data_IF_688336341043
#
_entry.id   IF_688336341043
#
_cell.length_a   1.000
_cell.length_b   1.000
_cell.length_c   1.000
_cell.angle_alpha   90.00
_cell.angle_beta   90.00
_cell.angle_gamma   90.00
#
_symmetry.space_group_name_H-M   'P 1'
#
loop_
_entity.id
_entity.type
_entity.pdbx_description
1 polymer ?
#
# COMPACT_ATOMS: atom_id res chain seq x y z
N UNK A 1 -11.98 -18.77 0.32
CA UNK A 1 -11.58 -19.89 -1.08
C UNK A 1 -10.76 -19.33 -1.66
N UNK A 2 -10.89 -17.74 -2.08
CA UNK A 2 -10.98 -16.85 -3.41
C UNK A 2 -9.15 -16.55 -4.03
N UNK A 3 -8.28 -17.11 -3.01
CA UNK A 3 -6.80 -16.64 -3.18
C UNK A 3 -5.64 -17.62 -3.76
N UNK A 4 -6.32 -19.10 -3.51
CA UNK A 4 -5.81 -20.06 -3.98
C UNK A 4 -3.89 -20.36 -4.56
N UNK A 5 -4.70 -19.79 -5.57
CA UNK A 5 -3.40 -19.69 -6.96
C UNK A 5 -2.62 -18.12 -6.59
N UNK A 6 -2.98 -17.12 -6.03
CA UNK A 6 -2.54 -15.74 -6.21
C UNK A 6 -1.16 -16.20 -5.81
N UNK A 7 -0.29 -15.81 -7.14
CA UNK A 7 1.21 -15.55 -6.75
C UNK A 7 1.87 -14.08 -7.52
N UNK A 8 2.15 -13.38 -6.47
CA UNK A 8 2.97 -12.21 -6.13
C UNK A 8 4.46 -12.33 -6.82
N UNK A 9 5.36 -11.37 -6.90
CA UNK A 9 6.85 -11.50 -6.50
C UNK A 9 6.82 -9.99 -5.56
N UNK A 10 7.69 -9.94 -4.55
CA UNK A 10 7.89 -8.85 -3.54
C UNK A 10 8.25 -7.84 -4.19
N UNK A 11 7.85 -6.56 -3.82
CA UNK A 11 7.65 -5.13 -4.41
C UNK A 11 9.12 -4.25 -3.80
N UNK A 12 9.78 -5.14 -2.89
CA UNK A 12 10.84 -4.77 -2.33
C UNK A 12 12.34 -6.08 -2.75
N UNK A 13 12.73 -6.01 -3.35
CA UNK A 13 14.15 -6.96 -3.82
C UNK A 13 14.92 -7.93 -2.70
N UNK A 14 15.09 -8.73 -2.54
CA UNK A 14 15.91 -9.06 -0.76
C UNK A 14 14.90 -9.27 0.47
N UNK A 15 13.52 -8.72 0.61
CA UNK A 15 12.73 -8.01 1.83
C UNK A 15 11.86 -9.16 1.67
N UNK A 16 11.52 -9.94 3.03
CA UNK A 16 10.78 -10.59 3.07
C UNK A 16 9.43 -10.33 4.12
N UNK A 17 8.13 -10.92 3.72
CA UNK A 17 6.85 -10.85 4.26
C UNK A 17 7.45 -10.34 6.21
N UNK A 18 6.70 -9.10 6.53
CA UNK A 18 7.54 -9.08 8.19
C UNK A 18 6.71 -9.66 8.91
N UNK A 19 7.00 -10.55 9.86
CA UNK A 19 6.99 -11.23 11.15
C UNK A 19 5.78 -10.13 11.87
N UNK A 20 6.14 -9.43 12.34
CA UNK A 20 5.41 -8.34 13.07
C UNK A 20 4.14 -7.90 13.04
N UNK A 21 2.96 -8.24 13.37
CA UNK A 21 1.53 -7.83 13.14
C UNK A 21 1.44 -6.97 13.13
N UNK A 22 2.24 -5.45 13.66
CA UNK A 22 1.41 -4.09 13.10
C UNK A 22 1.99 -4.09 12.08
N UNK A 23 3.14 -4.45 11.08
CA UNK A 23 3.04 -4.41 9.87
C UNK A 23 2.27 -5.02 9.06
N UNK A 24 1.26 -6.08 9.31
CA UNK A 24 0.74 -7.03 8.04
C UNK A 24 -1.13 -6.42 8.19
N UNK A 25 -1.95 -6.80 7.25
CA UNK A 25 -3.18 -6.35 7.33
C UNK A 25 -3.84 -6.60 8.84
N UNK A 26 -5.00 -6.35 8.70
CA UNK A 26 -5.69 -5.75 10.21
C UNK A 26 -5.15 -5.43 11.46
N UNK A 27 -4.30 -4.83 11.15
CA UNK A 27 -3.17 -4.30 12.40
C UNK A 27 -4.20 -3.04 12.98
N UNK A 28 -4.70 -2.86 14.15
CA UNK A 28 -5.37 -1.61 14.63
C UNK A 28 -4.63 -0.32 14.80
N UNK A 29 -5.10 0.49 14.07
CA UNK A 29 -4.34 2.58 13.60
C UNK A 29 -5.31 3.06 14.67
N UNK A 30 -4.63 2.71 15.94
CA UNK A 30 -5.87 3.84 17.48
C UNK A 30 -5.71 5.41 16.93
N UNK A 31 -4.47 5.67 16.78
CA UNK A 31 -4.41 7.11 16.47
C UNK A 31 -5.09 7.80 15.75
N UNK A 32 -5.98 6.97 14.99
CA UNK A 32 -6.56 7.34 13.36
C UNK A 32 -8.08 6.67 13.16
N UNK A 33 -8.65 5.65 14.17
CA UNK A 33 -9.86 4.67 14.63
C UNK A 33 -9.51 4.09 13.24
N UNK A 34 -8.63 3.67 12.79
CA UNK A 34 -8.47 2.77 11.63
C UNK A 34 -7.90 1.73 11.59
N UNK A 35 -7.54 0.91 10.45
CA UNK A 35 -7.42 -0.18 10.36
C UNK A 35 -6.11 -0.17 9.44
N UNK A 36 -5.24 -1.11 9.16
CA UNK A 36 -3.98 -1.57 8.65
C UNK A 36 -4.57 -1.89 7.38
N UNK A 37 -4.66 -1.59 6.03
CA UNK A 37 -4.77 -3.10 4.84
C UNK A 37 -4.12 -3.56 4.25
N UNK A 38 -2.46 -3.12 4.23
CA UNK A 38 -1.87 -3.32 3.26
C UNK A 38 -0.52 -3.92 4.02
N UNK A 39 0.26 -4.44 3.77
CA UNK A 39 1.92 -4.75 4.37
C UNK A 39 3.08 -3.64 4.34
N UNK A 40 3.81 -3.55 5.31
CA UNK A 40 4.31 -2.14 5.71
C UNK A 40 5.69 -2.95 5.67
N UNK A 41 6.71 -3.05 4.35
CA UNK A 41 7.72 -3.37 3.94
C UNK A 41 8.99 -2.28 4.70
N UNK A 42 9.85 -2.52 5.88
CA UNK A 42 10.59 -1.35 6.08
C UNK A 42 12.13 -1.76 5.37
N UNK A 43 12.16 -0.82 4.68
CA UNK A 43 13.34 -0.58 3.55
C UNK A 43 14.27 0.56 3.75
N UNK A 44 15.45 0.93 3.59
CA UNK A 44 15.97 2.28 3.40
C UNK A 44 15.39 3.26 2.67
N UNK A 45 15.23 4.81 3.22
CA UNK A 45 14.60 5.42 2.11
C UNK A 45 15.46 5.09 0.45
N UNK A 46 14.74 5.23 -0.59
CA UNK A 46 15.49 5.36 -1.86
C UNK A 46 15.70 3.91 -2.18
N UNK A 47 15.18 2.83 -1.51
CA UNK A 47 15.17 1.61 -2.06
C UNK A 47 14.54 1.52 -3.33
N UNK A 48 15.04 0.74 -4.06
CA UNK A 48 14.05 0.01 -5.38
C UNK A 48 12.84 -0.48 -4.94
N UNK A 49 11.80 -0.02 -5.16
CA UNK A 49 10.25 -0.29 -5.68
C UNK A 49 9.80 -1.15 -7.32
N UNK A 50 8.79 -2.40 -7.06
CA UNK A 50 8.66 -3.12 -8.23
C UNK A 50 7.37 -3.39 -8.36
N UNK A 51 6.59 -3.39 -9.60
CA UNK A 51 5.49 -3.87 -9.59
C UNK A 51 5.32 -5.42 -9.13
N UNK A 52 4.15 -5.38 -8.09
CA UNK A 52 4.11 -7.11 -7.56
C UNK A 52 3.65 -8.06 -8.90
N UNK A 53 3.09 -7.55 -9.89
CA UNK A 53 2.16 -8.06 -10.45
C UNK A 53 1.74 -7.26 -11.86
N UNK A 54 1.63 -7.80 -13.38
CA UNK A 54 1.78 -6.69 -14.23
C UNK A 54 0.28 -6.61 -14.29
N UNK A 55 0.08 -5.68 -14.68
CA UNK A 55 -1.06 -4.54 -14.90
C UNK A 55 -0.88 -3.03 -15.81
N UNK A 56 -1.67 -2.61 -15.68
CA UNK A 56 -2.01 -0.80 -15.99
C UNK A 56 -1.83 -0.03 -15.06
N UNK A 57 -1.12 0.82 -15.06
CA UNK A 57 -0.60 2.06 -14.23
C UNK A 57 -2.37 3.14 -14.39
N UNK A 58 -2.72 3.45 -13.21
CA UNK A 58 -4.24 4.42 -13.33
C UNK A 58 -3.89 5.86 -12.44
N UNK A 59 -2.76 5.83 -11.80
CA UNK A 59 -2.68 6.60 -10.77
C UNK A 59 -0.62 6.66 -10.54
N UNK A 60 -0.42 7.93 -10.64
CA UNK A 60 1.12 7.83 -10.38
C UNK A 60 1.44 9.47 -10.03
N UNK A 61 1.59 9.78 -8.67
CA UNK A 61 1.90 11.38 -7.82
C UNK A 61 3.16 11.59 -8.51
N UNK A 62 3.28 12.13 -9.62
CA UNK A 62 4.60 12.89 -9.57
C UNK A 62 4.90 14.10 -9.08
N UNK A 63 3.79 14.91 -8.84
CA UNK A 63 3.54 15.95 -7.78
C UNK A 63 2.88 16.54 -6.59
N UNK A 64 3.01 15.01 -6.20
CA UNK A 64 2.69 14.91 -4.70
C UNK A 64 3.39 15.96 -3.88
N UNK A 65 2.41 16.63 -2.95
CA UNK A 65 2.96 17.76 -1.81
C UNK A 65 2.68 17.24 -0.24
N UNK A 66 3.23 17.58 0.93
CA UNK A 66 2.71 17.11 1.89
C UNK A 66 2.05 17.75 2.78
N UNK A 67 1.06 17.11 3.52
CA UNK A 67 0.56 18.40 4.29
C UNK A 67 1.35 18.77 5.13
N UNK A 68 0.75 20.26 5.65
CA UNK A 68 1.47 20.99 7.00
C UNK A 68 1.11 20.14 8.16
N UNK A 69 1.95 20.11 9.24
CA UNK A 69 2.11 18.72 9.86
C UNK A 69 0.88 19.19 10.98
N UNK A 70 0.43 20.28 11.65
CA UNK A 70 -0.65 20.72 12.48
C UNK A 70 -2.06 20.60 11.63
N UNK A 71 -1.97 20.73 9.90
CA UNK A 71 -3.40 20.40 9.35
C UNK A 71 -3.64 18.59 9.27
N UNK A 72 -2.65 17.96 9.00
CA UNK A 72 -2.25 16.81 9.11
C UNK A 72 -2.87 16.09 10.51
N UNK A 73 -2.54 16.59 11.41
CA UNK A 73 -2.67 16.23 13.18
C UNK A 73 -4.06 16.73 13.88
N UNK A 74 -4.48 17.70 13.05
CA UNK A 74 -6.32 18.05 13.17
C UNK A 74 -6.85 17.08 12.41
N UNK A 75 -6.78 16.40 11.51
CA UNK A 75 -7.67 15.23 10.58
C UNK A 75 -7.86 14.31 10.69
N UNK A 76 -6.64 14.07 10.99
CA UNK A 76 -6.28 12.37 12.31
C UNK A 76 -7.04 12.70 13.33
N UNK A 77 -7.06 13.53 14.01
CA UNK A 77 -7.91 13.59 15.38
C UNK A 77 -9.20 13.75 14.96
N UNK A 78 -9.94 14.55 13.95
CA UNK A 78 -11.42 14.54 13.18
C UNK A 78 -11.55 13.06 13.44
N UNK A 79 -10.47 12.26 12.53
CA UNK A 79 -11.25 10.59 12.01
C UNK A 79 -11.03 9.74 13.33
N UNK A 80 -10.05 10.18 14.73
CA UNK A 80 -10.27 9.67 15.59
C UNK A 80 -11.74 9.69 16.25
N UNK A 81 -12.11 11.27 16.27
CA UNK A 81 -13.81 11.60 16.66
C UNK A 81 -14.51 10.58 16.25
N UNK A 82 -14.97 10.70 14.49
CA UNK A 82 -15.71 10.28 13.64
C UNK A 82 -16.08 8.38 14.36
N UNK A 83 -15.20 7.70 14.72
CA UNK A 83 -14.68 6.65 15.10
C UNK A 83 -14.65 5.41 14.09
N UNK A 84 -13.92 6.13 12.94
CA UNK A 84 -13.39 5.26 12.20
C UNK A 84 -12.75 6.11 10.86
N UNK A 85 -11.90 5.70 9.98
CA UNK A 85 -10.68 6.63 9.27
C UNK A 85 -11.84 6.82 7.63
N UNK A 86 -11.85 8.17 7.87
CA UNK A 86 -12.70 8.28 6.27
C UNK A 86 -11.80 8.26 5.11
N UNK A 87 -12.19 7.59 4.13
CA UNK A 87 -11.89 7.99 2.90
C UNK A 87 -10.84 8.83 1.86
N UNK A 88 -11.21 10.13 2.44
CA UNK A 88 -10.68 11.30 1.95
C UNK A 88 -9.21 11.55 3.00
N UNK A 89 -9.28 11.11 4.02
CA UNK A 89 -8.45 11.64 5.06
C UNK A 89 -6.70 10.00 5.05
N UNK A 90 -7.47 9.11 4.39
CA UNK A 90 -6.85 7.78 4.17
C UNK A 90 -6.34 8.24 2.71
N UNK A 91 -6.98 8.50 1.56
CA UNK A 91 -6.38 9.24 0.57
C UNK A 91 -5.37 10.30 0.36
N UNK A 92 -5.74 11.35 1.17
CA UNK A 92 -4.75 12.78 1.25
C UNK A 92 -4.30 12.95 2.29
N UNK A 93 -4.12 12.23 3.70
CA UNK A 93 -3.14 12.37 4.87
C UNK A 93 -2.53 11.39 4.87
N UNK A 94 -2.56 9.90 4.63
CA UNK A 94 -2.02 8.84 5.35
C UNK A 94 -1.02 7.78 3.70
N UNK A 95 -1.92 8.42 2.48
CA UNK A 95 -1.12 7.43 1.44
C UNK A 95 0.29 8.24 0.74
N UNK A 96 0.28 9.18 0.94
CA UNK A 96 1.52 10.08 0.44
C UNK A 96 2.26 9.81 -1.05
N UNK A 97 2.70 10.05 -1.21
CA UNK A 97 3.26 9.67 -3.00
C UNK A 97 2.98 8.32 -3.51
N UNK A 98 2.30 8.49 -4.41
CA UNK A 98 1.83 6.77 -4.71
C UNK A 98 1.20 6.50 -6.00
N UNK A 99 1.55 4.80 -6.56
CA UNK A 99 1.46 4.27 -7.58
C UNK A 99 0.12 3.33 -6.97
N UNK A 100 -0.72 3.36 -8.29
CA UNK A 100 -1.77 2.77 -8.39
C UNK A 100 -1.95 1.58 -9.72
N UNK A 101 -1.98 0.55 -9.49
CA UNK A 101 -1.94 -0.48 -10.71
C UNK A 101 -3.15 -1.00 -11.05
N UNK A 102 -3.81 -0.89 -11.68
CA UNK A 102 -4.68 -2.40 -12.44
C UNK A 102 -4.30 -3.48 -12.57
N UNK A 103 -5.00 -4.18 -11.87
CA UNK A 103 -4.40 -5.93 -12.83
C UNK A 103 -5.81 -6.09 -13.61
N UNK A 104 -6.70 -5.61 -13.69
CA UNK A 104 -8.17 -5.84 -14.04
C UNK A 104 -9.00 -7.25 -13.59
N UNK A 105 -9.38 -8.28 -14.37
CA UNK A 105 -9.72 -9.07 -13.38
C UNK A 105 -8.89 -10.47 -13.67
N UNK A 106 -7.63 -10.29 -14.44
CA UNK A 106 -7.01 -11.96 -14.53
C UNK A 106 -6.23 -12.24 -13.26
N UNK A 107 -5.90 -11.35 -12.30
CA UNK A 107 -4.94 -11.57 -10.99
C UNK A 107 -6.06 -12.62 -9.83
N UNK A 108 -6.79 -12.17 -9.61
CA UNK A 108 -7.68 -13.20 -8.91
C UNK A 108 -9.11 -13.01 -9.83
N UNK A 109 -9.06 -14.53 -9.83
CA UNK A 109 -10.50 -14.90 -10.42
C UNK A 109 -11.87 -14.12 -9.53
N UNK A 110 -12.65 -13.77 -9.85
CA UNK A 110 -13.78 -13.06 -9.45
C UNK A 110 -13.71 -11.60 -8.93
N UNK A 111 -12.93 -11.28 -9.42
CA UNK A 111 -12.38 -9.64 -8.55
C UNK A 111 -11.80 -8.50 -9.46
N UNK A 112 -11.62 -7.97 -9.40
CA UNK A 112 -10.96 -6.58 -10.56
C UNK A 112 -10.08 -6.27 -9.03
N UNK A 113 -8.72 -6.56 -9.39
CA UNK A 113 -7.60 -6.52 -8.33
C UNK A 113 -6.70 -5.00 -8.99
N UNK A 114 -6.54 -4.11 -7.95
CA UNK A 114 -5.74 -3.17 -8.10
C UNK A 114 -4.66 -3.50 -6.87
N UNK A 115 -3.46 -3.05 -7.07
CA UNK A 115 -2.24 -3.13 -5.79
C UNK A 115 -1.99 -1.11 -6.18
N UNK A 116 -1.41 -0.67 -4.43
CA UNK A 116 -1.25 0.96 -4.21
C UNK A 116 0.15 0.44 -3.51
N UNK A 117 0.93 1.26 -3.90
CA UNK A 117 2.51 1.51 -3.46
C UNK A 117 2.74 3.04 -3.32
N UNK A 118 2.70 3.17 -1.35
CA UNK A 118 2.72 4.19 -0.85
C UNK A 118 3.93 5.04 -0.09
N UNK A 119 3.77 6.04 0.32
CA UNK A 119 4.71 6.31 0.77
C UNK A 119 6.53 6.55 0.20
N UNK A 120 5.90 6.74 -1.07
CA UNK A 120 7.29 7.02 -1.77
C UNK A 120 7.90 8.08 -2.24
N UNK A 121 9.52 8.44 -1.75
CA UNK A 121 9.94 9.37 -2.48
C UNK A 121 10.19 9.80 -3.85
N UNK A 122 10.09 8.84 -4.84
CA UNK A 122 10.37 9.25 -6.10
C UNK A 122 9.26 8.19 -7.04
N UNK A 123 8.95 8.07 -8.06
CA UNK A 123 8.12 7.86 -8.98
C UNK A 123 9.13 8.01 -10.49
N UNK A 124 9.08 6.53 -10.84
CA UNK A 124 10.21 6.88 -12.37
C UNK A 124 9.45 7.55 -13.75
N UNK A 125 10.03 8.82 -14.14
CA UNK A 125 9.00 9.14 -14.75
C UNK A 125 7.85 8.94 -16.10
N UNK A 126 8.45 7.74 -16.49
CA UNK A 126 7.65 6.59 -17.17
C UNK A 126 6.40 5.86 -16.91
N UNK A 127 6.24 6.16 -15.63
CA UNK A 127 5.09 5.47 -15.00
C UNK A 127 4.04 6.42 -14.72
N UNK A 128 3.38 6.17 -15.48
CA UNK A 128 2.43 7.99 -15.62
C UNK A 128 0.47 6.85 -15.84
N UNK A 129 -0.43 7.47 -15.77
CA UNK A 129 -1.41 6.60 -16.25
C UNK A 129 -1.67 6.31 -17.36
N UNK A 130 -2.00 5.25 -17.70
CA UNK A 130 -2.17 4.15 -19.02
C UNK A 130 -0.59 3.03 -19.49
N UNK A 131 0.24 3.46 -18.21
CA UNK A 131 2.02 2.73 -18.66
C UNK A 131 1.27 1.34 -18.01
N UNK A 132 1.54 0.35 -18.90
CA UNK A 132 1.85 -0.81 -19.05
C UNK A 132 2.85 -1.18 -18.35
N UNK A 133 2.76 -1.78 -17.37
CA UNK A 133 3.68 -2.93 -16.38
C UNK A 133 3.62 -4.22 -16.55
N UNK A 134 4.91 -4.94 -16.38
CA UNK A 134 5.44 -5.88 -16.19
C UNK A 134 5.43 -6.59 -14.42
N UNK A 135 5.33 -7.53 -13.90
CA UNK A 135 5.87 -8.21 -12.81
C UNK A 135 7.11 -7.64 -12.92
N UNK A 136 8.12 -7.04 -11.86
CA UNK A 136 9.26 -6.62 -11.54
C UNK A 136 9.82 -5.92 -12.24
N UNK A 137 9.28 -4.99 -12.68
CA UNK A 137 9.38 -3.78 -13.42
C UNK A 137 9.75 -2.64 -12.24
N UNK A 138 10.82 -1.92 -12.67
CA UNK A 138 11.49 -0.68 -11.21
C UNK A 138 10.11 0.40 -11.66
N UNK A 139 9.18 1.09 -10.71
CA UNK A 139 7.97 1.60 -10.94
C UNK A 139 8.58 2.77 -10.12
N UNK A 140 9.71 3.09 -9.12
CA UNK A 140 9.97 4.05 -8.01
C UNK A 140 10.79 4.07 -6.98
N UNK A 141 10.79 4.53 -6.34
CA UNK A 141 11.76 4.59 -5.27
C UNK A 141 11.06 4.86 -3.44
N UNK A 142 11.58 4.03 -2.16
CA UNK A 142 10.42 3.77 -1.09
C UNK A 142 11.18 5.16 -0.73
N UNK A 143 10.25 5.75 0.30
CA UNK A 143 10.07 7.16 0.89
C UNK A 143 9.74 6.99 2.46
N UNK A 144 8.88 8.15 2.69
CA UNK A 144 7.76 8.67 3.56
C UNK A 144 6.78 8.97 4.03
N UNK A 145 6.77 9.87 2.54
CA UNK A 145 5.93 10.22 2.28
C UNK A 145 4.52 10.15 3.33
N UNK A 146 3.35 11.43 3.45
CA UNK A 146 2.25 10.83 4.31
C UNK A 146 2.44 10.34 5.65
N UNK A 147 3.70 10.26 5.86
CA UNK A 147 3.72 10.26 7.11
C UNK A 147 4.34 11.06 7.91
N UNK A 148 3.90 10.99 10.00
CA UNK A 148 4.19 11.81 10.50
C UNK A 148 5.66 12.81 10.13
N UNK A 149 6.72 11.43 10.06
CA UNK A 149 8.08 12.23 9.86
C UNK A 149 7.91 12.91 8.68
N UNK A 150 7.81 12.72 7.42
CA UNK A 150 7.76 13.40 6.39
C UNK A 150 7.14 15.33 6.28
N UNK A 151 6.29 15.41 7.14
CA UNK A 151 5.76 16.20 7.32
C UNK A 151 6.48 17.22 8.43
N UNK A 152 7.27 17.14 9.32
CA UNK A 152 8.78 17.04 9.96
C UNK A 152 9.59 17.23 9.07
N UNK A 153 10.03 17.34 8.45
CA UNK A 153 11.08 17.17 6.84
C UNK A 153 11.74 16.51 7.33
N UNK A 154 12.08 15.02 8.09
CA UNK A 154 12.70 13.95 7.88
C UNK A 154 12.45 12.93 7.52
N UNK A 155 13.64 12.01 7.37
CA UNK A 155 13.47 10.86 6.31
C UNK A 155 13.62 9.91 7.28
N UNK A 156 13.04 9.70 8.43
CA UNK A 156 12.65 8.72 9.37
C UNK A 156 11.80 7.86 8.73
N UNK A 157 11.57 6.90 9.82
CA UNK A 157 10.71 5.47 9.37
C UNK A 157 10.16 5.66 8.03
N UNK A 158 11.17 5.26 6.80
CA UNK A 158 11.04 5.29 5.77
C UNK A 158 10.49 3.30 5.66
N UNK A 159 9.61 3.30 4.55
CA UNK A 159 8.96 1.73 4.29
C UNK A 159 8.21 2.18 2.82
N UNK A 160 8.13 0.97 2.39
CA UNK A 160 6.77 0.59 1.41
C UNK A 160 5.78 0.68 1.92
N UNK A 161 4.45 0.93 1.74
CA UNK A 161 2.90 0.47 2.30
C UNK A 161 2.69 -0.15 1.05
N UNK A 162 2.40 -1.44 0.58
CA UNK A 162 2.16 -2.04 -0.06
C UNK A 162 0.41 -3.00 0.45
N UNK A 163 -0.48 -2.04 -0.59
CA UNK A 163 -1.96 -2.95 -0.68
C UNK A 163 -2.39 -3.51 -2.07
N UNK A 164 -2.79 -4.78 -2.00
CA UNK A 164 -3.96 -5.35 -3.02
C UNK A 164 -5.39 -5.45 -2.78
N UNK A 165 -5.83 -4.53 -3.36
CA UNK A 165 -7.66 -4.11 -3.00
C UNK A 165 -8.15 -5.13 -4.08
N UNK A 166 -9.13 -5.48 -4.10
CA UNK A 166 -10.35 -6.61 -4.31
C UNK A 166 -11.63 -5.67 -4.65
N UNK A 167 -12.41 -5.81 -5.52
CA UNK A 167 -13.93 -5.15 -5.86
C UNK A 167 -14.72 -6.27 -7.02
N UNK A 168 -15.67 -6.39 -6.41
CA UNK A 168 -16.88 -6.94 -7.03
C UNK A 168 -17.88 -5.91 -6.75
N UNK A 169 -19.18 -7.03 -7.39
CA UNK A 169 -20.55 -6.20 -6.82
C UNK A 169 -20.91 -5.49 -5.48
N UNK A 170 -20.08 -6.49 -4.24
CA UNK A 170 -20.53 -6.67 -3.12
C UNK A 170 -19.69 -5.37 -2.41
N UNK A 171 -18.89 -4.86 -3.21
CA UNK A 171 -17.68 -3.72 -2.77
C UNK A 171 -15.99 -3.69 -3.03
N UNK A 172 -15.99 -3.30 -1.95
CA UNK A 172 -14.00 -2.97 -1.93
C UNK A 172 -13.47 -4.20 -0.61
N UNK A 173 -12.53 -4.81 -0.85
CA UNK A 173 -12.04 -5.16 0.09
C UNK A 173 -10.87 -5.28 -0.03
N UNK A 174 -9.45 -5.32 1.07
CA UNK A 174 -7.98 -5.57 0.95
C UNK A 174 -7.81 -6.97 1.01
N UNK A 175 -6.30 -7.40 0.96
CA UNK A 175 -5.68 -8.54 0.95
C UNK A 175 -5.88 -8.97 2.32
N UNK A 176 -5.95 -10.28 2.76
CA UNK A 176 -6.17 -10.17 4.65
C UNK A 176 -7.50 -9.74 4.87
N UNK A 177 -8.51 -9.68 4.71
CA UNK A 177 -9.58 -8.94 5.46
C UNK A 177 -10.22 -10.10 5.48
N UNK A 178 -10.73 -9.80 7.46
CA UNK A 178 -11.67 -10.62 7.72
C UNK A 178 -10.01 -12.16 7.96
N UNK A 179 -9.64 -12.54 8.30
CA UNK A 179 -8.54 -13.44 8.17
C UNK A 179 -7.78 -13.16 9.69
N UNK A 180 -7.93 -14.11 10.52
CA UNK A 180 -7.07 -14.48 11.77
C UNK A 180 -5.37 -14.39 11.63
N UNK A 181 -4.36 -13.74 12.54
CA UNK A 181 -3.38 -13.53 12.51
C UNK A 181 -2.01 -14.36 11.56
N UNK A 182 -3.02 -15.76 12.62
CA UNK A 182 -1.78 -17.13 11.93
C UNK A 182 -2.20 -17.03 10.57
N UNK A 183 -3.44 -17.43 10.58
CA UNK A 183 -3.88 -17.70 8.79
C UNK A 183 -3.52 -17.07 7.89
N UNK A 184 -3.44 -15.47 8.00
CA UNK A 184 -2.79 -14.40 7.34
C UNK A 184 -1.59 -14.60 7.27
N UNK A 185 -0.77 -14.90 8.09
CA UNK A 185 0.92 -14.72 7.49
C UNK A 185 1.07 -16.35 6.85
N UNK A 186 0.67 -17.41 7.24
CA UNK A 186 0.72 -18.42 7.03
C UNK A 186 0.11 -18.17 5.12
N UNK A 187 -1.06 -17.00 4.73
CA UNK A 187 -1.41 -16.97 3.39
C UNK A 187 -0.53 -16.14 2.82
N UNK A 188 -0.12 -15.23 3.05
CA UNK A 188 0.68 -14.30 2.87
C UNK A 188 2.39 -15.24 1.99
N UNK A 189 3.02 -15.93 2.70
CA UNK A 189 3.97 -16.95 2.49
C UNK A 189 3.94 -17.49 1.13
N UNK A 190 2.59 -17.84 1.09
CA UNK A 190 2.40 -18.70 0.20
C UNK A 190 2.21 -17.75 -1.22
N UNK A 191 1.01 -16.68 -1.24
CA UNK A 191 1.59 -15.75 -2.10
C UNK A 191 2.85 -15.22 -2.43
N UNK A 192 3.76 -15.21 -1.51
CA UNK A 192 4.92 -14.31 -2.06
C UNK A 192 5.63 -15.53 -2.10
N UNK A 193 5.98 -16.70 -1.88
CA UNK A 193 6.49 -17.99 -2.36
C UNK A 193 6.95 -18.08 -4.12
N UNK A 194 8.40 -17.92 -4.18
CA UNK A 194 9.15 -18.06 -5.46
C UNK A 194 8.82 -19.48 -5.65
#
# INVERSE_FOLDING_TARGET
>A
ETVADLSLILPCEGISVPTQALLLPNAPRSYRHGIHRGIDFYVNWGSPVRAAAGGTVVRADHHYKELPAEFRKKLLAEAKRLGHTPSDVFEHALVGQAIYIDHGFDLVPGYRAYSIYAHLSHINPEIMPGTVVNAGDLIGLSGNSGTEPSTLGTRKGAHLHWELILQDAGGEYYLGQGFNSKDLYSQLLKIFSE
#
